data_IF_077966037474
#
_entry.id   IF_077966037474
#
_cell.length_a   1.000
_cell.length_b   1.000
_cell.length_c   1.000
_cell.angle_alpha   90.00
_cell.angle_beta   90.00
_cell.angle_gamma   90.00
#
_symmetry.space_group_name_H-M   'P 1'
#
loop_
_entity.id
_entity.type
_entity.pdbx_description
1 polymer ?
#
# COMPACT_ATOMS: atom_id res chain seq x y z
N UNK A 1 -0.79 -8.43 10.99
CA UNK A 1 -0.81 -7.40 11.75
C UNK A 1 -2.28 -7.06 12.35
N UNK A 2 -2.35 -6.71 13.82
CA UNK A 2 -3.93 -5.89 14.00
C UNK A 2 -3.54 -4.41 14.14
N UNK A 3 -3.56 -3.86 12.61
CA UNK A 3 -3.47 -2.37 12.95
C UNK A 3 -4.68 -1.62 13.72
N UNK A 4 -4.43 -0.98 14.31
CA UNK A 4 -5.84 0.35 14.57
C UNK A 4 -5.43 1.26 14.13
N UNK A 5 -6.54 2.27 13.76
CA UNK A 5 -6.59 3.53 14.05
C UNK A 5 -6.70 4.13 15.46
N UNK A 6 -5.48 4.71 15.31
CA UNK A 6 -5.67 5.65 16.66
C UNK A 6 -6.55 6.95 16.73
N UNK A 7 -6.06 7.87 15.23
CA UNK A 7 -7.23 8.54 15.67
C UNK A 7 -8.25 9.20 13.53
N UNK A 8 -8.62 9.97 13.73
CA UNK A 8 -9.22 9.90 12.32
C UNK A 8 -9.59 11.54 12.01
N UNK A 9 -9.09 12.47 11.14
CA UNK A 9 -9.64 13.32 10.76
C UNK A 9 -10.71 13.56 9.62
N UNK A 10 -11.12 14.42 9.21
CA UNK A 10 -12.22 14.58 7.62
C UNK A 10 -11.52 13.76 6.23
N UNK A 11 -10.04 14.04 6.55
CA UNK A 11 -8.96 12.76 5.69
C UNK A 11 -7.89 12.82 5.34
N UNK A 12 -7.47 12.53 6.90
CA UNK A 12 -6.31 11.73 7.65
C UNK A 12 -6.65 10.24 8.12
N UNK A 13 -6.17 8.81 8.11
CA UNK A 13 -6.20 8.47 9.04
C UNK A 13 -4.46 8.11 9.66
N UNK A 14 -4.72 8.28 11.30
CA UNK A 14 -3.53 7.87 11.95
C UNK A 14 -3.19 6.52 12.93
N UNK A 15 -2.90 5.80 12.34
CA UNK A 15 -2.26 4.27 13.13
C UNK A 15 -1.77 4.34 14.63
N UNK A 16 -2.22 3.30 15.27
CA UNK A 16 -1.30 3.15 16.72
C UNK A 16 0.05 2.63 16.27
N UNK A 17 0.75 3.07 17.15
CA UNK A 17 2.73 2.33 16.52
C UNK A 17 2.36 1.07 16.33
N UNK A 18 2.90 0.71 15.18
CA UNK A 18 3.08 -0.07 14.24
C UNK A 18 4.43 -1.17 14.57
N UNK A 19 5.43 -0.69 14.66
CA UNK A 19 6.36 -1.31 14.60
C UNK A 19 7.34 0.01 15.48
N UNK A 20 9.20 -0.77 15.30
CA UNK A 20 10.02 0.53 15.65
C UNK A 20 10.69 0.37 14.28
N UNK A 21 11.63 1.12 14.59
CA UNK A 21 12.15 1.81 13.01
C UNK A 21 13.24 2.57 13.52
N UNK A 22 14.47 2.20 13.42
CA UNK A 22 15.70 2.90 13.61
C UNK A 22 15.40 3.42 15.08
N UNK A 23 15.16 2.66 16.26
CA UNK A 23 14.82 2.80 17.52
C UNK A 23 13.89 3.72 17.76
N UNK A 24 13.19 4.00 16.80
CA UNK A 24 11.85 5.59 17.07
C UNK A 24 10.75 4.26 16.54
N UNK A 25 9.47 4.86 17.77
CA UNK A 25 8.25 3.90 17.43
C UNK A 25 7.47 4.78 15.97
N UNK A 26 7.04 3.78 14.81
CA UNK A 26 6.53 4.23 13.60
C UNK A 26 5.44 4.16 13.93
N UNK A 27 4.62 4.66 12.94
CA UNK A 27 3.16 5.22 12.82
C UNK A 27 3.05 5.38 11.37
N UNK A 28 2.01 5.69 10.61
CA UNK A 28 1.76 5.43 9.42
C UNK A 28 0.48 6.38 9.95
N UNK A 29 0.34 7.76 8.57
CA UNK A 29 -0.74 8.71 8.55
C UNK A 29 -1.24 8.62 6.80
N UNK A 30 -2.12 7.92 6.25
CA UNK A 30 -2.76 7.92 5.40
C UNK A 30 -3.65 8.80 5.05
N UNK A 31 -3.64 9.75 3.86
CA UNK A 31 -4.37 11.21 3.72
C UNK A 31 -4.87 10.37 2.59
N UNK A 32 -6.14 10.60 2.43
CA UNK A 32 -7.47 10.26 1.40
C UNK A 32 -8.51 11.06 1.26
N UNK A 33 -8.83 11.10 0.23
CA UNK A 33 -10.69 12.21 0.26
C UNK A 33 -11.16 11.70 1.00
N UNK A 34 -11.94 13.19 1.73
CA UNK A 34 -13.11 12.57 2.70
C UNK A 34 -14.20 11.82 2.47
N UNK A 35 -14.21 11.47 1.57
CA UNK A 35 -15.46 10.47 1.03
C UNK A 35 -14.94 8.87 1.46
N UNK A 36 -13.89 9.03 1.20
CA UNK A 36 -13.12 7.32 1.55
C UNK A 36 -12.51 7.15 2.79
N UNK A 37 -12.35 8.56 3.72
CA UNK A 37 -12.04 8.61 4.75
C UNK A 37 -13.29 8.21 5.92
N UNK A 38 -14.33 8.57 5.27
CA UNK A 38 -15.62 8.44 6.15
C UNK A 38 -16.11 6.86 6.20
N UNK A 39 -15.35 6.06 5.22
CA UNK A 39 -15.31 4.57 5.56
C UNK A 39 -14.90 3.93 7.06
N UNK A 40 -14.11 4.86 7.90
CA UNK A 40 -13.41 4.39 8.76
C UNK A 40 -13.68 5.17 9.80
N UNK A 41 -13.30 4.90 11.49
CA UNK A 41 -13.38 5.53 12.51
C UNK A 41 -11.98 4.94 13.53
N UNK A 42 -11.64 6.28 14.07
CA UNK A 42 -10.78 5.28 15.39
C UNK A 42 -11.34 4.03 15.84
N UNK A 43 -10.32 3.39 16.18
CA UNK A 43 -10.48 1.78 16.77
C UNK A 43 -11.07 0.68 15.89
N UNK A 44 -11.33 1.35 14.58
CA UNK A 44 -11.18 0.10 13.66
C UNK A 44 -10.05 -0.55 13.14
N UNK A 45 -10.10 -1.81 13.04
CA UNK A 45 -9.14 -2.79 12.49
C UNK A 45 -8.55 -2.28 11.23
N UNK A 46 -7.44 -2.43 10.71
CA UNK A 46 -7.24 -1.90 9.28
C UNK A 46 -6.24 -3.27 8.47
N UNK A 47 -5.94 -2.87 7.84
CA UNK A 47 -4.80 -3.95 7.12
C UNK A 47 -4.06 -2.22 6.02
N UNK A 48 -2.94 -2.01 5.78
CA UNK A 48 -2.53 -1.03 5.16
C UNK A 48 -1.08 -1.90 4.46
N UNK A 49 -1.69 -0.87 2.91
CA UNK A 49 -0.49 -1.30 1.87
C UNK A 49 -0.39 0.30 1.14
N UNK A 50 1.01 0.65 1.08
CA UNK A 50 0.90 2.44 0.64
C UNK A 50 2.14 2.52 0.30
N UNK A 51 2.91 3.86 -0.45
CA UNK A 51 4.06 3.81 -0.81
C UNK A 51 4.16 5.53 -0.09
N UNK A 52 5.32 6.01 0.84
CA UNK A 52 5.56 6.88 1.80
C UNK A 52 5.59 7.99 0.63
N UNK A 53 5.83 9.35 0.65
CA UNK A 53 6.05 10.15 -0.13
C UNK A 53 6.60 11.09 1.09
N UNK A 54 6.89 10.75 2.25
CA UNK A 54 7.26 11.74 3.16
C UNK A 54 7.56 10.79 4.46
N UNK A 55 8.39 11.74 5.69
CA UNK A 55 8.75 11.30 6.68
C UNK A 55 8.74 12.47 7.82
N UNK A 56 8.37 12.37 8.85
CA UNK A 56 8.12 13.15 10.20
C UNK A 56 9.06 12.77 11.28
N UNK A 57 10.20 12.94 11.24
CA UNK A 57 11.68 12.66 12.62
C UNK A 57 11.41 13.89 14.10
N UNK A 58 10.93 14.94 13.59
CA UNK A 58 10.52 15.97 14.69
C UNK A 58 10.64 15.55 16.32
N UNK A 59 9.42 14.47 16.29
CA UNK A 59 9.07 13.68 17.72
C UNK A 59 10.24 12.99 18.23
N UNK A 60 10.63 13.36 19.18
CA UNK A 60 11.90 12.51 20.05
C UNK A 60 11.07 11.14 20.14
N UNK A 61 12.51 9.73 19.48
CA UNK A 61 11.88 8.73 19.95
C UNK A 61 10.48 8.24 18.29
N UNK A 62 9.95 8.91 18.40
CA UNK A 62 8.89 8.87 16.83
C UNK A 62 9.09 8.88 15.45
N UNK A 63 8.81 8.08 14.23
CA UNK A 63 8.73 8.69 13.14
C UNK A 63 7.37 8.64 12.65
N UNK A 64 7.26 9.31 11.93
CA UNK A 64 5.31 8.90 11.02
C UNK A 64 5.54 8.90 9.63
N UNK A 65 5.52 7.80 8.98
CA UNK A 65 5.61 7.66 7.50
C UNK A 65 3.98 8.76 6.98
N UNK A 66 4.03 9.54 6.07
CA UNK A 66 2.96 9.76 5.23
C UNK A 66 2.83 8.98 3.89
N UNK A 67 1.54 8.77 3.72
CA UNK A 67 0.87 7.73 2.15
C UNK A 67 -0.03 8.68 2.25
N UNK A 68 -0.70 8.18 1.03
CA UNK A 68 -1.97 8.21 0.08
C UNK A 68 -2.51 7.22 0.60
N UNK A 69 -3.74 7.05 0.77
CA UNK A 69 -5.03 5.97 0.98
C UNK A 69 -4.03 4.35 1.22
N UNK A 70 -4.69 3.50 0.25
CA UNK A 70 -3.75 2.06 0.92
C UNK A 70 -4.57 1.20 2.18
N UNK A 71 -5.43 1.48 2.56
CA UNK A 71 -6.15 1.46 3.47
C UNK A 71 -7.59 0.38 3.46
N UNK A 72 -7.07 -0.84 3.74
CA UNK A 72 -8.42 -1.59 3.48
C UNK A 72 -9.19 -2.10 5.08
N UNK A 73 -10.45 -2.87 4.88
CA UNK A 73 -10.79 -3.18 6.04
C UNK A 73 -9.83 -4.70 6.82
N UNK A 74 -10.03 -4.87 8.02
CA UNK A 74 -8.98 -5.86 8.13
C UNK A 74 -9.54 -7.05 7.90
N UNK A 75 -8.92 -7.81 7.66
CA UNK A 75 -9.14 -9.31 7.83
C UNK A 75 -8.53 -10.39 8.04
N UNK A 76 -8.63 -10.88 8.86
CA UNK A 76 -8.47 -12.46 10.02
C UNK A 76 -7.54 -13.24 8.76
N UNK A 77 -8.84 -13.75 7.94
CA UNK A 77 -7.77 -15.33 7.07
C UNK A 77 -7.24 -14.67 5.91
N UNK A 78 -6.27 -14.91 5.32
CA UNK A 78 -5.61 -14.90 4.37
C UNK A 78 -6.43 -15.66 3.02
N UNK A 79 -6.46 -15.09 2.06
CA UNK A 79 -7.75 -15.47 1.04
C UNK A 79 -6.37 -15.73 -0.39
N UNK A 80 -5.07 -16.38 -0.53
CA UNK A 80 -4.54 -15.93 -1.77
C UNK A 80 -5.57 -16.14 -3.05
N UNK A 81 -5.27 -15.10 -4.03
CA UNK A 81 -6.21 -15.05 -5.08
C UNK A 81 -4.71 -14.70 -6.32
N UNK A 82 -4.85 -15.17 -7.39
CA UNK A 82 -4.09 -14.86 -8.56
C UNK A 82 -4.75 -13.79 -9.23
N UNK A 83 -4.30 -12.81 -10.02
CA UNK A 83 -5.08 -11.99 -10.75
C UNK A 83 -4.39 -12.01 -12.07
N UNK A 84 -5.18 -12.70 -13.26
CA UNK A 84 -4.87 -12.68 -14.60
C UNK A 84 -4.12 -11.34 -14.97
N UNK A 85 -3.07 -11.49 -15.82
CA UNK A 85 -2.90 -9.93 -16.62
C UNK A 85 -2.52 -10.58 -17.52
N UNK A 86 -3.30 -9.39 -18.75
CA UNK A 86 -2.73 -9.34 -20.41
C UNK A 86 -1.59 -8.49 -20.16
N UNK A 87 -0.52 -8.56 -20.48
CA UNK A 87 0.06 -7.53 -21.30
C UNK A 87 0.61 -7.58 -22.78
N UNK A 88 0.84 -5.78 -23.65
CA UNK A 88 1.10 -5.31 -24.49
C UNK A 88 2.08 -4.58 -24.27
N UNK A 89 3.03 -5.11 -24.81
CA UNK A 89 4.33 -3.54 -25.17
C UNK A 89 4.58 -3.71 -26.79
N UNK A 90 4.40 -2.20 -27.26
CA UNK A 90 4.82 -2.25 -28.79
C UNK A 90 3.85 -3.43 -29.50
N UNK A 91 3.07 -3.10 -29.36
CA UNK A 91 1.27 -4.04 -29.61
C UNK A 91 1.87 -5.13 -29.94
N UNK A 92 2.53 -6.07 -28.90
CA UNK A 92 3.06 -7.20 -29.32
C UNK A 92 2.28 -8.01 -27.78
N UNK A 93 1.40 -8.80 -28.07
CA UNK A 93 0.96 -9.33 -26.65
C UNK A 93 2.07 -10.41 -26.01
N UNK A 94 2.72 -10.14 -24.41
CA UNK A 94 3.61 -11.14 -23.79
C UNK A 94 2.86 -11.89 -22.83
N UNK A 95 3.17 -12.58 -22.61
CA UNK A 95 2.82 -13.82 -21.63
C UNK A 95 3.04 -13.30 -20.57
N UNK A 96 2.45 -13.67 -19.07
CA UNK A 96 2.60 -13.12 -17.91
C UNK A 96 2.64 -14.66 -17.47
N UNK A 97 3.46 -15.21 -16.19
CA UNK A 97 3.05 -16.32 -15.34
C UNK A 97 1.71 -16.06 -14.57
N UNK A 98 0.81 -16.81 -14.19
CA UNK A 98 -0.20 -17.15 -14.13
C UNK A 98 -0.20 -16.19 -12.39
N UNK A 99 0.97 -16.48 -11.89
CA UNK A 99 1.00 -16.35 -10.17
C UNK A 99 1.93 -14.81 -10.16
N UNK A 100 2.13 -14.29 -11.04
CA UNK A 100 3.04 -13.34 -11.31
C UNK A 100 2.24 -11.99 -9.88
N UNK A 101 1.05 -11.76 -10.06
CA UNK A 101 0.35 -10.45 -9.56
C UNK A 101 -0.39 -11.44 -8.79
N UNK A 102 -0.53 -11.04 -7.19
CA UNK A 102 -1.53 -12.02 -6.74
C UNK A 102 -1.73 -10.89 -5.36
N UNK A 103 -2.90 -11.52 -4.40
CA UNK A 103 -3.56 -10.54 -3.38
C UNK A 103 -4.25 -11.67 -2.54
N UNK A 104 -3.66 -11.24 -1.27
CA UNK A 104 -4.38 -12.22 -0.19
C UNK A 104 -5.40 -11.89 0.37
N UNK A 105 -6.19 -10.41 0.29
CA UNK A 105 -6.85 -9.74 0.47
C UNK A 105 -8.28 -9.74 -0.23
N UNK A 106 -9.24 -9.87 0.29
CA UNK A 106 -10.73 -9.74 -0.18
C UNK A 106 -11.21 -8.45 -0.97
N UNK A 107 -10.72 -7.25 0.13
CA UNK A 107 -10.69 -6.26 -0.68
C UNK A 107 -9.59 -5.70 -0.32
N UNK A 108 -9.20 -5.37 -1.86
CA UNK A 108 -7.57 -5.14 -2.16
C UNK A 108 -7.99 -3.09 -2.82
N UNK A 109 -6.59 -2.53 -2.51
CA UNK A 109 -6.69 -1.27 -3.41
C UNK A 109 -5.83 -1.17 -4.75
N UNK A 110 -6.62 -0.21 -5.37
CA UNK A 110 -5.64 0.14 -6.73
C UNK A 110 -4.12 -0.19 -6.24
N UNK A 111 -3.46 0.77 -5.50
CA UNK A 111 -2.39 1.00 -5.33
C UNK A 111 -1.83 0.02 -4.89
N UNK A 112 -2.27 -1.42 -4.11
CA UNK A 112 -1.54 -2.42 -4.28
C UNK A 112 -1.45 -3.17 -5.14
N UNK A 113 -2.29 -3.34 -6.36
CA UNK A 113 -1.92 -4.22 -7.52
C UNK A 113 -0.97 -3.21 -8.37
N UNK A 114 -1.00 -1.99 -8.28
CA UNK A 114 -0.33 -1.03 -9.15
C UNK A 114 0.95 -1.43 -8.52
N UNK A 115 1.56 -0.76 -7.19
CA UNK A 115 3.01 -1.33 -7.05
C UNK A 115 3.58 -2.64 -7.06
N UNK A 116 2.35 -4.07 -7.22
CA UNK A 116 3.03 -5.13 -7.59
C UNK A 116 3.20 -5.05 -8.93
N UNK A 117 2.91 -4.43 -10.28
CA UNK A 117 2.46 -4.50 -11.21
C UNK A 117 3.77 -3.54 -11.53
N UNK A 118 4.33 -2.65 -11.53
CA UNK A 118 5.20 -1.97 -12.00
C UNK A 118 6.51 -2.10 -11.05
N UNK A 119 6.32 -3.03 -10.08
CA UNK A 119 7.34 -3.31 -9.63
C UNK A 119 7.96 -4.66 -10.76
N UNK A 120 7.17 -5.63 -10.87
CA UNK A 120 7.07 -6.86 -12.00
C UNK A 120 7.72 -6.16 -13.14
N UNK A 121 7.06 -4.92 -13.65
CA UNK A 121 7.41 -4.47 -15.53
C UNK A 121 8.87 -3.75 -14.82
N UNK A 122 9.06 -3.06 -13.80
CA UNK A 122 10.49 -2.40 -13.43
C UNK A 122 11.57 -3.64 -13.87
N UNK A 123 11.19 -5.03 -13.03
CA UNK A 123 12.41 -5.99 -13.02
C UNK A 123 12.44 -6.85 -14.40
N UNK A 124 11.26 -7.31 -14.86
CA UNK A 124 11.20 -7.78 -15.79
C UNK A 124 11.23 -7.38 -17.75
N UNK A 125 10.26 -6.23 -17.41
CA UNK A 125 9.76 -5.47 -18.54
C UNK A 125 10.52 -4.20 -19.22
N UNK A 126 11.83 -3.66 -18.34
CA UNK A 126 12.41 -2.33 -18.78
C UNK A 126 12.01 -1.37 -18.01
N UNK A 127 10.76 -1.24 -17.98
CA UNK A 127 9.54 -0.17 -16.91
C UNK A 127 10.63 0.93 -16.54
N UNK A 128 10.83 2.35 -17.04
CA UNK A 128 11.87 3.33 -16.25
C UNK A 128 13.36 2.80 -16.33
N UNK A 129 13.77 1.66 -16.66
CA UNK A 129 15.35 1.36 -17.04
C UNK A 129 15.78 2.92 -17.88
N UNK A 130 17.05 3.15 -17.62
CA UNK A 130 17.69 4.23 -18.09
C UNK A 130 17.93 4.46 -19.70
N UNK A 131 17.66 3.29 -20.21
CA UNK A 131 18.01 2.91 -21.68
C UNK A 131 19.99 3.08 -21.95
N UNK A 132 20.43 2.13 -22.26
CA UNK A 132 21.32 2.18 -23.35
C UNK A 132 20.88 3.46 -24.89
N UNK A 133 21.12 3.96 -24.55
CA UNK A 133 21.26 4.59 -26.18
C UNK A 133 21.89 4.15 -27.06
#
# INVERSE_FOLDING_TARGET
SDIVIDFKTSHNLVTKKLDVRDARDFFINSEMDEYAANDFKAGDKIAVFSVPFDWNYLSKGRVTAYTYGGITPYQKTSIPKNIPVNLWINGKQISVPYNEISTNKTTVTAQEIDLKVRKFLISQHQLYSSGSS
#
